data_IF_363431557935
#
_entry.id   IF_363431557935
#
_cell.length_a   1.000
_cell.length_b   1.000
_cell.length_c   1.000
_cell.angle_alpha   90.00
_cell.angle_beta   90.00
_cell.angle_gamma   90.00
#
_symmetry.space_group_name_H-M   'P 1'
#
loop_
_entity.id
_entity.type
_entity.pdbx_description
1 polymer ?
#
# COMPACT_ATOMS: atom_id res chain seq x y z
N UNK A 1 -18.45 38.12 28.37
CA UNK A 1 -16.89 37.51 27.92
C UNK A 1 -17.38 35.94 27.96
N UNK A 2 -18.05 35.40 27.27
CA UNK A 2 -18.44 33.95 27.07
C UNK A 2 -17.40 32.94 26.76
N UNK A 3 -16.52 32.28 27.49
CA UNK A 3 -15.43 31.32 27.32
C UNK A 3 -15.94 30.22 26.17
N UNK A 4 -15.77 30.30 25.36
CA UNK A 4 -15.96 29.20 24.55
C UNK A 4 -14.98 28.36 24.58
N UNK A 5 -15.49 26.82 25.06
CA UNK A 5 -14.34 25.78 25.47
C UNK A 5 -14.33 25.10 23.91
N UNK A 6 -13.37 24.86 23.35
CA UNK A 6 -13.00 24.21 22.35
C UNK A 6 -13.00 22.96 23.38
N UNK A 7 -13.96 21.82 22.46
CA UNK A 7 -13.68 20.18 22.60
C UNK A 7 -12.32 19.79 21.83
N UNK A 8 -10.94 20.09 22.70
CA UNK A 8 -10.18 19.33 22.25
C UNK A 8 -10.77 17.56 21.98
N UNK A 9 -11.11 17.02 21.05
CA UNK A 9 -11.52 15.77 20.81
C UNK A 9 -10.03 15.23 20.17
N UNK A 10 -9.39 14.42 21.64
CA UNK A 10 -8.29 13.34 20.59
C UNK A 10 -8.61 12.49 19.91
N UNK A 11 -8.54 12.43 18.88
CA UNK A 11 -9.27 11.52 17.85
C UNK A 11 -7.85 10.12 17.76
N UNK A 12 -7.94 8.80 18.88
CA UNK A 12 -6.66 8.17 18.70
C UNK A 12 -7.12 6.98 17.48
N UNK A 13 -6.29 7.39 16.57
CA UNK A 13 -5.92 7.17 15.21
C UNK A 13 -5.10 5.50 15.42
N UNK A 14 -5.80 4.03 15.76
CA UNK A 14 -4.56 3.44 15.19
C UNK A 14 -4.90 2.41 13.71
N UNK A 15 -3.64 2.96 13.13
CA UNK A 15 -3.54 2.05 11.57
C UNK A 15 -2.79 0.73 12.30
N UNK A 16 -3.98 -0.30 11.97
CA UNK A 16 -3.45 -1.83 12.17
C UNK A 16 -2.51 -1.92 10.83
N UNK A 17 -1.67 -2.62 11.36
CA UNK A 17 -0.82 -2.85 9.99
C UNK A 17 -1.59 -3.99 8.95
N UNK A 18 -2.99 -4.34 9.52
CA UNK A 18 -3.70 -5.65 8.89
C UNK A 18 -4.54 -4.52 7.72
N UNK A 19 -5.08 -5.18 6.39
CA UNK A 19 -6.49 -4.81 6.12
C UNK A 19 -7.67 -5.35 6.21
N UNK A 20 -8.49 -4.76 6.04
CA UNK A 20 -9.97 -5.44 6.67
C UNK A 20 -10.58 -5.78 5.11
N UNK A 21 -11.09 -6.86 5.39
CA UNK A 21 -12.33 -7.58 4.94
C UNK A 21 -13.52 -7.34 5.12
N UNK A 22 -14.47 -6.43 4.32
CA UNK A 22 -15.45 -5.94 4.47
C UNK A 22 -16.63 -6.95 3.34
N UNK A 23 -17.60 -6.91 4.57
CA UNK A 23 -18.98 -7.65 3.98
C UNK A 23 -20.21 -7.08 4.44
N UNK A 24 -21.18 -7.30 4.74
CA UNK A 24 -22.43 -7.05 4.83
C UNK A 24 -22.66 -7.12 6.48
N UNK A 25 -22.01 -7.08 7.13
CA UNK A 25 -22.15 -7.00 8.76
C UNK A 25 -22.76 -8.07 9.36
N UNK A 26 -23.47 -8.99 8.37
CA UNK A 26 -23.86 -10.39 9.15
C UNK A 26 -23.20 -12.01 9.98
N UNK A 27 -22.52 -11.83 10.69
CA UNK A 27 -22.33 -12.83 11.30
C UNK A 27 -22.35 -14.00 11.22
N UNK A 28 -23.55 -14.54 10.45
CA UNK A 28 -24.10 -15.56 9.80
C UNK A 28 -23.42 -15.79 8.44
N UNK A 29 -23.80 -14.89 7.96
CA UNK A 29 -23.23 -15.23 6.00
C UNK A 29 -21.48 -15.92 5.86
N UNK A 30 -21.01 -15.76 7.57
CA UNK A 30 -19.04 -15.57 7.56
C UNK A 30 -18.45 -14.81 6.76
N UNK A 31 -17.04 -15.02 6.42
CA UNK A 31 -16.00 -13.82 5.85
C UNK A 31 -16.88 -14.16 4.47
N UNK A 32 -17.24 -13.16 4.39
CA UNK A 32 -17.58 -12.55 2.54
C UNK A 32 -16.37 -12.16 2.00
N UNK A 33 -15.34 -12.21 1.77
CA UNK A 33 -13.56 -12.58 1.04
C UNK A 33 -13.68 -12.21 -0.39
N UNK A 34 -14.07 -11.26 -1.26
CA UNK A 34 -14.69 -11.47 -2.28
C UNK A 34 -12.71 -11.86 -3.18
N UNK A 35 -11.90 -11.93 -2.42
CA UNK A 35 -10.38 -11.80 -2.99
C UNK A 35 -10.04 -13.26 -4.21
N UNK A 36 -10.14 -12.88 -5.35
CA UNK A 36 -9.82 -14.00 -6.66
C UNK A 36 -7.96 -14.14 -7.02
N UNK A 37 -7.76 -15.12 -7.28
CA UNK A 37 -6.49 -15.39 -7.92
C UNK A 37 -6.21 -14.65 -8.70
N UNK A 38 -4.86 -13.90 -8.58
CA UNK A 38 -4.51 -12.70 -9.52
C UNK A 38 -4.17 -13.65 -10.91
N UNK A 39 -4.63 -12.61 -12.28
CA UNK A 39 -4.16 -12.77 -13.35
C UNK A 39 -2.78 -13.18 -13.40
N UNK A 40 -2.35 -14.04 -14.45
CA UNK A 40 -1.13 -13.63 -14.47
C UNK A 40 -0.33 -12.97 -15.94
N UNK A 41 -0.96 -12.21 -16.19
CA UNK A 41 -0.19 -10.81 -17.19
C UNK A 41 -0.10 -9.79 -15.62
N UNK A 42 -0.92 -9.82 -14.88
CA UNK A 42 -1.00 -8.88 -13.90
C UNK A 42 0.63 -9.34 -12.64
N UNK A 43 0.17 -10.30 -12.80
CA UNK A 43 1.61 -11.40 -11.43
C UNK A 43 2.77 -11.19 -11.98
N UNK A 44 3.37 -10.95 -13.52
CA UNK A 44 4.29 -10.48 -14.46
C UNK A 44 5.14 -8.99 -13.42
N UNK A 45 4.07 -8.51 -12.97
CA UNK A 45 4.53 -7.35 -12.32
C UNK A 45 4.33 -6.59 -10.45
N UNK A 46 4.10 -7.93 -10.02
CA UNK A 46 3.81 -8.09 -8.93
C UNK A 46 4.56 -9.26 -8.29
N UNK A 47 4.62 -8.96 -6.75
CA UNK A 47 5.74 -9.90 -6.30
C UNK A 47 5.74 -9.53 -4.59
N UNK A 48 6.51 -10.00 -4.00
CA UNK A 48 6.34 -10.34 -2.02
C UNK A 48 7.56 -9.58 -1.56
N UNK A 49 7.43 -8.93 -0.36
CA UNK A 49 8.72 -8.53 0.26
C UNK A 49 9.06 -9.43 0.95
N UNK A 50 9.95 -9.73 1.64
CA UNK A 50 10.26 -10.56 2.84
C UNK A 50 11.50 -9.69 3.31
N UNK A 51 11.36 -9.94 4.96
CA UNK A 51 12.36 -9.11 5.36
C UNK A 51 12.71 -9.83 6.55
N UNK A 52 14.26 -10.56 6.95
CA UNK A 52 14.46 -10.87 7.87
C UNK A 52 14.12 -12.45 8.38
N UNK A 53 13.68 -12.94 7.12
CA UNK A 53 12.78 -14.53 6.23
C UNK A 53 11.95 -14.20 6.39
N UNK A 54 11.12 -13.52 6.91
CA UNK A 54 9.76 -13.10 7.17
C UNK A 54 8.61 -12.14 6.36
N UNK A 55 7.67 -12.98 5.56
CA UNK A 55 7.17 -12.26 4.76
C UNK A 55 6.05 -11.14 5.44
N UNK A 56 6.46 -9.89 4.86
CA UNK A 56 6.55 -8.05 5.35
C UNK A 56 5.38 -7.92 4.52
N UNK A 57 4.68 -7.99 3.38
CA UNK A 57 3.95 -7.13 2.29
C UNK A 57 4.42 -7.39 0.92
N UNK A 58 3.10 -6.96 0.28
CA UNK A 58 3.71 -6.78 -1.55
C UNK A 58 4.02 -5.53 -2.35
N UNK A 59 4.71 -6.04 -3.38
CA UNK A 59 5.28 -4.73 -4.25
C UNK A 59 5.04 -4.89 -5.76
N UNK A 60 5.33 -3.71 -6.16
CA UNK A 60 4.77 -3.78 -7.47
C UNK A 60 5.79 -3.37 -8.63
N UNK A 61 6.32 -3.65 -9.55
CA UNK A 61 7.38 -3.46 -10.61
C UNK A 61 6.74 -2.43 -11.24
N UNK A 62 7.10 -0.97 -10.81
CA UNK A 62 6.49 0.54 -11.58
C UNK A 62 7.11 0.65 -13.29
N UNK A 63 6.59 1.67 -13.55
CA UNK A 63 7.53 2.41 -14.81
C UNK A 63 6.79 3.30 -14.94
N UNK A 64 7.01 4.79 -15.48
CA UNK A 64 6.67 5.90 -16.37
C UNK A 64 6.79 6.11 -17.33
N UNK A 65 5.71 6.62 -18.46
CA UNK A 65 5.63 6.62 -19.80
C UNK A 65 7.26 7.36 -20.74
N UNK A 66 7.55 8.37 -19.62
CA UNK A 66 8.22 9.76 -20.02
C UNK A 66 9.62 9.30 -19.73
N UNK A 67 9.47 8.20 -19.01
CA UNK A 67 11.36 7.85 -18.60
C UNK A 67 11.61 6.42 -18.91
N UNK A 68 12.92 7.13 -20.49
CA UNK A 68 13.35 5.63 -20.59
C UNK A 68 14.03 4.69 -19.26
N UNK A 69 13.67 3.60 -18.79
CA UNK A 69 13.98 3.10 -17.37
C UNK A 69 15.71 2.65 -18.15
N UNK A 70 16.21 2.61 -17.04
CA UNK A 70 17.99 2.21 -18.02
C UNK A 70 17.41 0.50 -17.58
N UNK A 71 18.07 0.48 -18.45
CA UNK A 71 18.18 -1.56 -19.00
C UNK A 71 18.69 -1.85 -17.80
N UNK A 72 19.79 -1.59 -16.63
CA UNK A 72 20.12 -2.27 -15.94
C UNK A 72 19.11 -2.69 -14.71
N UNK A 73 18.62 -1.79 -14.12
CA UNK A 73 17.05 -2.19 -12.50
C UNK A 73 15.82 -1.85 -12.84
N UNK A 74 15.44 -2.50 -12.50
CA UNK A 74 13.62 -2.58 -12.24
C UNK A 74 13.62 -1.71 -10.73
N UNK A 75 12.66 -0.86 -10.69
CA UNK A 75 12.07 -0.57 -9.40
C UNK A 75 10.51 -1.32 -9.28
N UNK A 76 10.54 -1.63 -7.88
CA UNK A 76 9.83 -1.76 -7.11
C UNK A 76 8.71 -0.33 -6.56
N UNK A 77 7.31 -0.22 -6.43
CA UNK A 77 6.82 0.32 -5.10
C UNK A 77 6.12 -0.21 -4.40
N UNK A 78 6.23 0.29 -2.94
CA UNK A 78 5.80 -0.33 -1.86
C UNK A 78 5.15 0.40 -0.63
N UNK A 79 4.48 0.24 -0.06
CA UNK A 79 4.46 0.93 1.43
C UNK A 79 5.52 1.02 2.11
N UNK A 80 5.57 2.20 2.77
CA UNK A 80 7.12 2.28 3.26
C UNK A 80 7.14 1.42 4.94
N UNK A 81 6.28 0.95 5.49
CA UNK A 81 6.33 0.48 6.54
C UNK A 81 6.42 -0.93 6.47
N UNK A 82 6.67 -1.63 5.44
CA UNK A 82 6.87 -2.62 4.77
C UNK A 82 8.48 -3.46 5.21
N UNK A 83 9.35 -2.14 4.95
CA UNK A 83 10.65 -1.93 5.38
C UNK A 83 10.84 -1.82 6.88
N UNK A 84 10.13 -1.71 7.33
CA UNK A 84 11.03 -1.34 8.62
C UNK A 84 9.88 -2.18 9.58
N UNK A 85 10.54 -2.16 10.66
CA UNK A 85 10.23 -2.49 12.67
C UNK A 85 9.23 -1.35 12.74
N UNK A 86 7.87 -1.93 12.86
CA UNK A 86 7.03 -0.93 13.37
C UNK A 86 7.48 -0.25 14.95
N UNK A 87 7.64 -1.02 15.99
CA UNK A 87 8.11 -0.79 17.09
C UNK A 87 9.28 -0.02 17.14
N UNK A 88 10.28 -0.31 16.71
CA UNK A 88 11.87 0.80 16.48
C UNK A 88 11.57 1.84 15.62
N UNK A 89 11.24 1.66 14.90
CA UNK A 89 11.42 2.64 13.74
C UNK A 89 12.91 2.64 12.35
N UNK A 90 13.39 1.09 12.67
CA UNK A 90 14.79 0.74 11.89
C UNK A 90 14.33 0.20 10.90
N UNK A 91 14.62 0.19 10.00
CA UNK A 91 14.71 -0.85 8.99
C UNK A 91 15.08 -2.44 9.17
N UNK A 92 14.15 -3.20 8.72
CA UNK A 92 14.94 -4.81 8.68
C UNK A 92 16.73 -5.27 8.42
N UNK A 93 17.13 -5.57 9.10
CA UNK A 93 18.86 -6.12 8.56
C UNK A 93 18.68 -6.72 7.20
N UNK A 94 17.92 -7.40 6.67
CA UNK A 94 17.79 -8.18 5.44
C UNK A 94 16.39 -7.69 4.51
N UNK A 95 16.45 -7.59 3.79
CA UNK A 95 14.96 -7.45 2.66
C UNK A 95 15.22 -8.29 1.38
N UNK A 96 14.20 -8.87 0.90
CA UNK A 96 14.17 -9.43 -0.54
C UNK A 96 13.22 -9.30 -1.26
N UNK A 97 13.15 -8.66 -2.51
CA UNK A 97 11.65 -9.02 -3.17
C UNK A 97 11.95 -10.42 -3.98
N UNK A 98 10.31 -10.88 -3.70
CA UNK A 98 9.74 -12.23 -4.74
C UNK A 98 9.45 -11.94 -6.07
N UNK A 99 9.65 -11.91 -6.84
CA UNK A 99 8.31 -11.83 -8.29
C UNK A 99 7.43 -13.29 -7.85
N UNK A 100 6.35 -12.94 -8.54
CA UNK A 100 5.02 -13.25 -8.50
C UNK A 100 4.61 -14.26 -6.86
N UNK A 101 5.40 -13.94 -6.25
CA UNK A 101 5.65 -14.29 -4.97
C UNK A 101 6.52 -15.62 -5.08
N UNK A 102 7.17 -16.05 -5.43
CA UNK A 102 7.96 -17.30 -5.94
C UNK A 102 9.29 -17.30 -4.76
N UNK A 103 8.89 -18.49 -4.19
CA UNK A 103 10.80 -18.45 -3.43
C UNK A 103 11.59 -18.08 -4.53
N UNK A 104 11.88 -19.12 -5.09
CA UNK A 104 12.80 -19.49 -5.95
C UNK A 104 13.05 -18.12 -6.49
N UNK A 105 14.59 -16.86 -6.74
CA UNK A 105 14.75 -16.31 -8.16
C UNK A 105 14.52 -14.91 -7.02
N UNK A 106 14.65 -14.71 -5.45
CA UNK A 106 14.35 -13.77 -4.63
C UNK A 106 15.50 -12.50 -5.31
N UNK A 107 14.77 -11.59 -5.49
CA UNK A 107 16.25 -10.57 -5.73
C UNK A 107 16.74 -9.33 -4.43
N UNK A 108 17.79 -9.09 -4.18
CA UNK A 108 17.93 -7.90 -3.35
C UNK A 108 17.85 -6.84 -3.99
N UNK A 109 17.72 -5.91 -2.36
CA UNK A 109 17.27 -4.22 -2.40
C UNK A 109 18.68 -3.64 -3.21
N UNK A 110 19.11 -2.56 -4.07
CA UNK A 110 19.98 -2.10 -4.15
C UNK A 110 19.99 -0.48 -4.00
N UNK A 111 19.00 0.06 -3.63
CA UNK A 111 18.62 1.47 -3.16
C UNK A 111 17.21 1.53 -2.73
N UNK A 112 16.99 2.25 -1.88
CA UNK A 112 15.81 2.53 -1.01
C UNK A 112 15.38 4.49 -1.44
N UNK A 113 14.58 4.67 -2.33
CA UNK A 113 14.40 6.27 -2.33
C UNK A 113 13.88 6.95 -0.93
N UNK A 114 14.73 8.35 -1.26
CA UNK A 114 14.41 9.16 0.09
C UNK A 114 13.02 9.22 0.32
N UNK A 115 12.24 9.39 1.90
CA UNK A 115 11.09 9.49 2.16
C UNK A 115 11.18 10.07 3.67
N UNK A 116 9.83 10.56 3.77
CA UNK A 116 9.52 10.63 5.18
C UNK A 116 8.47 10.27 5.77
N UNK A 117 8.71 9.02 6.20
CA UNK A 117 7.47 7.91 6.73
C UNK A 117 8.61 8.01 7.89
N UNK A 118 7.73 8.15 9.17
CA UNK A 118 7.88 7.79 10.60
C UNK A 118 7.28 6.91 11.12
N UNK A 119 7.74 5.48 11.44
CA UNK A 119 7.23 4.57 12.08
C UNK A 119 6.51 4.37 13.47
N UNK A 120 6.67 5.57 14.32
CA UNK A 120 7.09 5.74 15.43
C UNK A 120 5.61 7.16 15.21
N UNK A 121 5.24 8.18 14.19
CA UNK A 121 4.47 8.93 14.29
C UNK A 121 3.21 9.30 15.41
N UNK A 122 2.94 9.73 16.20
CA UNK A 122 1.87 9.77 16.74
C UNK A 122 0.34 10.44 15.57
N UNK A 123 0.93 11.29 14.91
CA UNK A 123 -0.04 11.52 13.77
C UNK A 123 -0.42 10.70 12.54
N UNK A 124 -1.02 9.93 12.86
CA UNK A 124 -1.49 8.83 11.94
C UNK A 124 -1.96 8.76 10.33
N UNK A 125 -2.39 9.93 10.39
CA UNK A 125 -2.69 10.65 9.24
C UNK A 125 -1.44 11.07 8.10
N UNK A 126 -0.86 11.67 8.86
CA UNK A 126 0.64 12.32 8.42
C UNK A 126 1.77 11.16 8.26
N UNK A 127 1.60 9.99 8.90
CA UNK A 127 2.56 8.81 8.98
C UNK A 127 1.92 8.19 7.85
N UNK A 128 0.33 7.70 7.21
CA UNK A 128 -0.28 7.21 5.99
C UNK A 128 0.12 7.93 4.76
N UNK A 129 0.13 9.07 4.86
CA UNK A 129 0.17 9.87 3.81
C UNK A 129 1.77 9.76 3.18
N UNK A 130 2.67 9.41 4.04
CA UNK A 130 4.03 9.62 4.01
C UNK A 130 4.45 8.01 3.35
N UNK A 131 3.80 6.99 3.87
CA UNK A 131 4.09 5.45 3.67
C UNK A 131 4.04 4.63 2.08
N UNK A 132 4.72 5.61 1.75
CA UNK A 132 5.00 4.91 -0.21
C UNK A 132 6.65 5.06 -0.39
N UNK A 133 7.19 4.20 -0.71
CA UNK A 133 8.66 3.64 -0.84
C UNK A 133 9.11 3.30 -2.26
N UNK A 134 9.75 3.60 -3.34
CA UNK A 134 10.41 3.12 -4.54
C UNK A 134 11.96 2.68 -3.76
N UNK A 135 11.75 1.34 -4.09
CA UNK A 135 12.93 0.23 -4.08
C UNK A 135 14.05 0.18 -5.63
N UNK A 136 14.90 0.08 -5.76
CA UNK A 136 15.76 -0.01 -7.20
C UNK A 136 16.35 -1.87 -6.83
N UNK A 137 15.66 -2.58 -7.70
CA UNK A 137 16.24 -4.07 -8.01
C UNK A 137 17.81 -4.28 -7.75
N UNK A 138 18.51 -5.49 -7.51
CA UNK A 138 19.86 -5.72 -7.93
C UNK A 138 19.59 -6.45 -8.93
N UNK A 139 18.54 -7.34 -9.34
CA UNK A 139 18.51 -7.53 -11.15
C UNK A 139 17.04 -7.13 -11.87
N UNK A 140 17.28 -6.93 -13.08
CA UNK A 140 16.06 -6.48 -13.69
C UNK A 140 14.79 -7.96 -14.20
N UNK A 141 13.71 -7.26 -13.79
CA UNK A 141 12.87 -8.12 -13.90
C UNK A 141 11.85 -8.19 -15.18
N UNK A 142 11.70 -9.42 -15.47
CA UNK A 142 10.80 -9.47 -17.27
C UNK A 142 9.48 -8.98 -16.87
N UNK A 143 9.38 -7.77 -18.44
CA UNK A 143 8.33 -7.31 -18.16
C UNK A 143 8.13 -5.54 -18.10
N UNK A 144 7.95 -4.55 -18.80
CA UNK A 144 7.97 -2.86 -18.33
C UNK A 144 7.54 -2.43 -16.82
N UNK A 145 6.47 -3.43 -16.45
CA UNK A 145 6.20 -2.78 -14.90
C UNK A 145 4.72 -2.18 -15.26
N UNK A 146 4.04 -2.31 -14.30
CA UNK A 146 2.64 -1.09 -14.54
C UNK A 146 3.11 -0.17 -14.41
N UNK A 147 1.99 0.93 -15.24
CA UNK A 147 2.78 2.15 -15.31
C UNK A 147 1.84 2.90 -14.48
N UNK A 148 2.59 3.84 -13.49
CA UNK A 148 2.36 4.78 -12.25
C UNK A 148 1.56 6.25 -13.03
N UNK A 149 0.59 6.46 -12.59
CA UNK A 149 0.01 7.55 -12.64
C UNK A 149 -0.54 8.24 -11.87
N UNK A 150 -1.09 9.69 -11.54
CA UNK A 150 -1.59 10.31 -11.01
C UNK A 150 -2.65 9.93 -10.68
N UNK A 151 -3.20 9.93 -9.46
CA UNK A 151 -5.21 9.97 -9.67
C UNK A 151 -6.10 10.83 -10.02
N UNK A 152 -6.79 10.99 -10.81
CA UNK A 152 -7.92 11.69 -11.33
C UNK A 152 -9.01 11.72 -10.30
N UNK A 153 -9.57 13.08 -9.71
CA UNK A 153 -10.55 12.99 -8.81
C UNK A 153 -12.21 12.21 -9.33
N UNK A 154 -11.97 11.33 -10.30
CA UNK A 154 -12.98 10.63 -10.91
C UNK A 154 -13.40 9.51 -9.94
N UNK A 155 -14.70 9.40 -9.56
CA UNK A 155 -15.17 8.34 -8.80
C UNK A 155 -15.31 7.21 -9.44
N UNK A 156 -14.05 6.39 -9.16
CA UNK A 156 -13.72 5.22 -10.06
C UNK A 156 -13.48 3.83 -9.02
N UNK A 157 -14.36 2.79 -9.95
CA UNK A 157 -14.17 1.77 -9.71
C UNK A 157 -12.11 1.05 -9.62
N UNK A 158 -12.28 0.34 -8.42
CA UNK A 158 -10.77 -0.10 -7.90
C UNK A 158 -10.65 -1.31 -7.62
N UNK A 159 -9.04 -1.82 -8.06
CA UNK A 159 -8.60 -3.23 -7.51
C UNK A 159 -7.61 -3.23 -6.86
N UNK A 160 -7.67 -3.86 -5.79
CA UNK A 160 -6.40 -4.14 -5.22
C UNK A 160 -5.79 -5.84 -5.37
N UNK A 161 -4.24 -5.20 -5.67
CA UNK A 161 -3.73 -6.94 -5.93
C UNK A 161 -2.65 -6.55 -4.92
N UNK A 162 -2.71 -8.07 -4.42
CA UNK A 162 -1.99 -8.26 -3.03
C UNK A 162 -1.47 -9.68 -2.52
N UNK A 163 -0.52 -9.88 -1.44
CA UNK A 163 -0.60 -11.42 -0.85
C UNK A 163 -1.75 -11.42 -0.07
N UNK A 164 -2.58 -13.02 -0.41
CA UNK A 164 -3.21 -13.24 0.63
C UNK A 164 -2.71 -14.37 1.29
N UNK A 165 -2.46 -14.47 2.47
CA UNK A 165 -1.73 -15.28 3.36
C UNK A 165 -2.53 -16.41 3.56
N UNK A 166 -4.03 -15.90 3.89
CA UNK A 166 -4.88 -17.27 4.06
C UNK A 166 -4.87 -18.45 2.72
N UNK A 167 -4.50 -18.28 1.66
CA UNK A 167 -4.42 -18.91 0.48
C UNK A 167 -3.15 -18.80 -0.43
N UNK A 168 -1.99 -18.43 0.46
CA UNK A 168 -0.68 -18.33 0.05
C UNK A 168 -0.80 -18.21 -1.48
N UNK A 169 -0.88 -17.18 -2.07
CA UNK A 169 -0.93 -16.39 -2.85
C UNK A 169 -0.82 -14.66 -3.28
N UNK A 170 -0.71 -14.63 -4.85
CA UNK A 170 -1.27 -13.05 -4.70
C UNK A 170 -2.32 -12.92 -5.23
N UNK A 171 -3.16 -12.33 -5.07
CA UNK A 171 -4.82 -12.19 -5.03
C UNK A 171 -4.99 -10.62 -6.01
N UNK A 172 -6.27 -10.69 -6.37
CA UNK A 172 -7.42 -9.10 -6.65
C UNK A 172 -8.17 -9.34 -5.55
N UNK A 173 -8.33 -8.02 -5.06
CA UNK A 173 -9.85 -7.74 -4.98
C UNK A 173 -10.61 -6.77 -5.90
N UNK A 174 -11.50 -7.43 -6.52
CA UNK A 174 -12.23 -6.27 -7.35
C UNK A 174 -13.20 -5.91 -7.10
N UNK A 175 -13.90 -4.87 -7.68
CA UNK A 175 -15.50 -4.28 -7.74
C UNK A 175 -15.01 -3.55 -6.21
N UNK A 176 -13.83 -2.86 -5.94
CA UNK A 176 -13.93 -1.95 -4.75
C UNK A 176 -14.25 -0.38 -5.27
N UNK A 177 -14.38 0.50 -4.31
CA UNK A 177 -15.17 1.53 -4.57
C UNK A 177 -14.17 2.63 -3.92
N UNK A 178 -13.90 3.59 -4.30
CA UNK A 178 -13.37 4.83 -3.48
C UNK A 178 -14.09 5.90 -2.29
N UNK A 179 -13.95 6.13 -1.00
CA UNK A 179 -15.03 6.58 0.17
C UNK A 179 -14.18 8.03 0.38
N UNK A 180 -15.35 8.71 1.24
CA UNK A 180 -14.71 9.80 1.46
C UNK A 180 -15.27 9.88 2.88
N UNK A 181 -14.91 10.73 3.72
CA UNK A 181 -14.99 11.38 4.99
C UNK A 181 -15.44 12.44 5.32
N UNK A 182 -16.51 12.59 6.36
CA UNK A 182 -16.69 14.06 6.59
C UNK A 182 -16.15 14.59 7.89
N UNK A 183 -15.23 13.77 8.72
CA UNK A 183 -14.59 14.24 9.77
C UNK A 183 -12.55 13.84 9.70
N UNK A 184 -12.37 13.43 8.21
CA UNK A 184 -11.02 14.03 7.77
C UNK A 184 -11.43 13.94 6.57
N UNK A 185 -10.66 15.12 5.53
CA UNK A 185 -10.45 15.41 4.40
C UNK A 185 -8.40 15.55 4.15
N UNK A 186 -8.49 14.26 3.41
CA UNK A 186 -6.87 14.58 2.76
C UNK A 186 -6.73 13.78 1.38
N UNK A 187 -6.43 14.71 0.71
CA UNK A 187 -6.10 14.91 -0.77
C UNK A 187 -5.22 13.62 -1.05
N UNK A 188 -4.27 13.25 -0.42
CA UNK A 188 -3.15 12.12 -0.37
C UNK A 188 -3.56 10.71 -0.08
N UNK A 189 -4.68 10.73 0.30
CA UNK A 189 -5.37 9.32 0.85
C UNK A 189 -5.94 8.94 -0.17
N UNK A 190 -5.90 7.67 -0.19
CA UNK A 190 -7.35 7.10 -0.87
C UNK A 190 -8.24 6.26 -0.06
N UNK A 191 -9.16 6.35 0.33
CA UNK A 191 -10.26 5.18 1.28
C UNK A 191 -10.70 4.43 0.60
N UNK A 192 -10.96 3.00 0.54
CA UNK A 192 -11.50 2.15 -0.16
C UNK A 192 -12.21 1.08 1.06
N UNK A 193 -12.87 0.41 -0.12
CA UNK A 193 -13.31 -0.93 0.96
C UNK A 193 -13.11 -2.38 -0.08
N UNK A 194 -11.50 -2.17 -0.82
CA UNK A 194 -10.90 -3.38 -0.93
C UNK A 194 -10.15 -4.51 -0.28
N UNK A 195 -10.95 -5.88 -0.32
CA UNK A 195 -10.55 -6.89 0.35
C UNK A 195 -9.17 -7.20 0.64
N UNK A 196 -8.34 -6.64 1.96
CA UNK A 196 -7.44 -6.61 2.20
C UNK A 196 -6.82 -7.32 3.62
N UNK A 197 -5.68 -8.28 3.96
CA UNK A 197 -5.45 -9.10 4.71
C UNK A 197 -3.73 -8.88 5.30
N UNK A 198 -3.51 -10.10 5.89
CA UNK A 198 -2.23 -10.09 6.27
C UNK A 198 -1.17 -10.14 4.86
N UNK A 199 -0.29 -9.60 4.39
CA UNK A 199 0.57 -9.20 3.25
C UNK A 199 -0.22 -8.70 2.06
N UNK A 200 -0.98 -8.02 2.22
CA UNK A 200 -1.39 -7.39 1.52
C UNK A 200 -0.65 -5.20 1.27
N UNK A 201 -0.34 -5.39 2.45
CA UNK A 201 0.72 -3.98 2.69
C UNK A 201 1.48 -3.62 1.37
N UNK A 202 1.51 -2.23 0.53
CA UNK A 202 2.50 -2.14 -0.12
C UNK A 202 1.43 -2.58 -1.51
N UNK A 203 0.86 -3.27 -1.24
CA UNK A 203 -0.08 -4.21 -2.69
C UNK A 203 -0.67 -2.86 -3.70
N UNK A 204 -0.38 -2.47 -4.86
CA UNK A 204 -0.68 -1.79 -6.11
C UNK A 204 -2.40 -1.71 -5.73
N UNK A 205 -3.00 0.03 -6.20
CA UNK A 205 -4.50 0.05 -5.87
C UNK A 205 -4.57 0.13 -7.49
N UNK A 206 -4.97 -0.23 -8.56
CA UNK A 206 -5.35 0.01 -9.94
C UNK A 206 -6.96 1.08 -10.14
N UNK A 207 -6.37 1.88 -10.84
CA UNK A 207 -7.48 2.06 -12.18
C UNK A 207 -7.72 0.59 -12.83
N UNK A 208 -8.94 0.39 -12.90
CA UNK A 208 -9.38 -1.35 -14.08
C UNK A 208 -9.41 -0.61 -15.25
N UNK A 209 -10.26 0.38 -15.60
CA UNK A 209 -10.04 1.37 -16.86
C UNK A 209 -8.74 0.96 -17.33
N UNK A 210 -7.57 1.75 -16.93
CA UNK A 210 -6.24 1.84 -17.71
C UNK A 210 -4.95 0.82 -17.10
N UNK A 211 -5.46 0.28 -16.18
CA UNK A 211 -4.60 -0.46 -15.69
C UNK A 211 -3.55 0.03 -14.73
N UNK A 212 -3.14 1.26 -14.70
CA UNK A 212 -2.74 1.88 -14.01
C UNK A 212 -2.54 1.57 -12.73
N UNK A 213 -1.23 2.21 -11.80
CA UNK A 213 -1.37 2.02 -10.46
C UNK A 213 -1.59 3.71 -10.11
N UNK A 214 -2.51 3.70 -9.26
CA UNK A 214 -3.07 4.85 -8.67
C UNK A 214 -2.66 5.08 -7.19
N UNK A 215 -3.10 4.33 -6.45
CA UNK A 215 -2.44 4.37 -5.09
C UNK A 215 -1.49 2.88 -4.62
N UNK A 216 -1.36 3.02 -3.58
CA UNK A 216 -0.39 1.76 -2.88
C UNK A 216 -0.85 1.33 -1.63
N UNK A 217 -1.59 0.44 -1.16
CA UNK A 217 -2.24 0.10 -0.06
C UNK A 217 -1.87 0.33 1.25
N UNK A 218 -1.60 0.80 2.12
CA UNK A 218 -1.25 0.94 3.47
C UNK A 218 -1.49 0.43 4.76
N UNK A 219 -2.74 -0.03 4.60
CA UNK A 219 -3.27 -1.10 5.72
C UNK A 219 -4.75 -0.05 6.18
N UNK A 220 -5.34 -0.13 7.31
CA UNK A 220 -6.91 0.04 7.86
C UNK A 220 -6.80 1.06 8.86
N UNK A 221 -7.32 2.20 8.23
CA UNK A 221 -7.75 3.10 9.57
C UNK A 221 -9.28 3.20 9.96
N UNK A 222 -8.42 2.63 11.37
CA UNK A 222 -9.19 2.66 12.74
C UNK A 222 -9.89 3.84 13.57
N UNK A 223 -10.93 4.61 13.52
CA UNK A 223 -11.17 5.79 14.33
C UNK A 223 -12.02 5.25 15.48
N UNK A 224 -11.53 5.24 16.25
CA UNK A 224 -12.39 4.91 17.81
C UNK A 224 -12.88 6.56 18.28
N UNK A 225 -14.39 6.52 18.56
CA UNK A 225 -15.48 6.76 18.51
C UNK A 225 -15.66 6.48 19.98
N UNK A 226 -15.47 6.59 21.26
CA UNK A 226 -15.39 6.12 22.63
C UNK A 226 -16.21 4.67 22.83
N UNK A 227 -15.25 4.07 23.13
CA UNK A 227 -15.29 2.46 23.61
C UNK A 227 -14.76 1.66 22.81
N UNK A 228 -13.96 0.78 23.34
CA UNK A 228 -13.24 -0.50 22.64
C UNK A 228 -14.12 -1.73 21.84
N UNK A 229 -13.94 -1.25 20.50
CA UNK A 229 -14.36 -2.17 19.64
C UNK A 229 -13.24 -3.32 19.27
N UNK A 230 -13.28 -4.52 19.53
CA UNK A 230 -12.49 -5.50 19.27
C UNK A 230 -12.04 -5.68 18.00
N UNK A 231 -10.91 -6.06 17.55
CA UNK A 231 -10.28 -6.22 16.14
C UNK A 231 -10.77 -7.36 15.66
N UNK A 232 -11.53 -7.96 15.98
CA UNK A 232 -12.58 -9.61 14.87
C UNK A 232 -13.51 -8.41 14.59
N UNK A 233 -13.70 -6.73 14.28
CA UNK A 233 -14.50 -6.49 13.33
C UNK A 233 -13.89 -6.13 11.98
N UNK A 234 -12.74 -6.73 11.96
CA UNK A 234 -11.64 -6.68 10.72
C UNK A 234 -12.36 -7.54 9.77
N UNK A 235 -13.34 -8.20 9.60
CA UNK A 235 -13.65 -9.55 8.78
C UNK A 235 -15.16 -9.57 8.72
N UNK A 236 -15.52 -8.84 7.70
CA UNK A 236 -16.85 -9.26 7.20
C UNK A 236 -18.22 -7.52 7.34
N UNK A 237 -16.91 -7.13 7.94
CA UNK A 237 -17.73 -5.71 8.41
C UNK A 237 -17.99 -4.82 7.42
N UNK A 238 -19.21 -3.67 7.45
CA UNK A 238 -19.64 -2.88 6.74
C UNK A 238 -18.37 -2.02 6.66
N UNK A 239 -17.72 -1.43 5.46
CA UNK A 239 -17.02 -0.55 4.98
C UNK A 239 -17.80 1.13 6.02
N UNK A 240 -16.81 1.80 6.86
CA UNK A 240 -17.24 3.04 7.43
C UNK A 240 -16.53 4.15 7.54
N UNK A 241 -15.85 5.12 6.59
CA UNK A 241 -15.21 5.79 6.09
C UNK A 241 -14.83 6.70 7.99
N UNK A 242 -16.00 6.88 8.51
CA UNK A 242 -16.35 7.16 9.67
C UNK A 242 -15.42 5.89 10.99
N UNK A 243 -15.47 5.31 10.71
CA UNK A 243 -15.09 4.25 12.11
C UNK A 243 -13.94 3.20 11.78
N UNK A 244 -13.90 2.52 10.19
CA UNK A 244 -13.13 1.71 9.71
C UNK A 244 -13.46 1.44 8.42
N UNK A 245 -12.39 1.64 7.81
CA UNK A 245 -12.00 1.79 6.30
C UNK A 245 -10.49 1.35 6.08
N UNK A 246 -10.11 0.84 4.53
CA UNK A 246 -8.81 0.60 3.86
C UNK A 246 -8.96 2.16 3.89
N UNK A 247 -7.15 2.32 3.56
CA UNK A 247 -6.09 3.36 3.36
C UNK A 247 -5.46 2.86 2.53
N UNK A 248 -4.94 3.66 1.60
CA UNK A 248 -3.93 3.75 0.30
C UNK A 248 -2.98 5.18 0.25
N UNK A 249 -2.28 5.61 0.08
CA UNK A 249 -1.29 6.37 -0.31
C UNK A 249 -1.54 6.37 -2.02
N UNK A 250 -2.24 7.45 -1.97
CA UNK A 250 -2.41 7.70 -3.62
C UNK A 250 -1.36 8.31 -4.45
N UNK A 251 -0.99 8.40 -5.60
CA UNK A 251 -0.02 8.86 -6.54
C UNK A 251 -0.63 10.26 -7.06
N UNK A 252 0.42 10.72 -6.84
CA UNK A 252 0.50 12.08 -7.31
C UNK A 252 1.47 12.82 -7.64
N UNK A 253 1.33 14.27 -8.32
CA UNK A 253 3.11 14.89 -8.96
C UNK A 253 4.05 14.94 -8.01
N UNK A 254 3.91 14.80 -6.97
CA UNK A 254 5.29 14.85 -6.01
C UNK A 254 6.15 13.33 -6.39
N UNK A 255 4.53 12.44 -5.85
CA UNK A 255 5.34 10.75 -6.09
C UNK A 255 5.76 10.50 -7.25
N UNK A 256 5.45 11.19 -8.61
CA UNK A 256 5.83 10.91 -9.84
C UNK A 256 7.06 11.58 -10.30
N UNK A 257 7.28 13.03 -9.73
CA UNK A 257 8.91 13.22 -9.43
C UNK A 257 9.60 12.99 -8.38
N UNK A 258 9.52 12.42 -7.35
CA UNK A 258 10.26 11.33 -6.65
C UNK A 258 10.64 10.29 -7.35
N UNK A 259 9.70 9.16 -8.30
CA UNK A 259 10.13 8.44 -8.61
C UNK A 259 11.27 8.61 -10.02
N UNK A 260 11.42 10.09 -10.93
CA UNK A 260 12.08 10.43 -11.69
C UNK A 260 13.09 10.98 -10.84
N UNK A 261 13.27 11.49 -10.06
CA UNK A 261 14.55 11.56 -9.24
C UNK A 261 15.37 10.44 -8.79
N UNK A 262 14.65 9.59 -8.07
CA UNK A 262 15.09 8.30 -7.81
C UNK A 262 15.67 7.44 -8.91
N UNK A 263 14.74 7.49 -10.37
CA UNK A 263 15.68 7.09 -11.74
C UNK A 263 16.79 7.97 -12.31
N UNK A 264 16.92 9.21 -12.36
CA UNK A 264 18.09 9.93 -12.51
C UNK A 264 19.52 9.30 -12.02
N UNK A 265 19.43 9.12 -10.88
CA UNK A 265 20.60 8.48 -10.19
C UNK A 265 21.29 7.53 -9.99
N UNK A 266 21.64 6.45 -11.36
CA UNK A 266 22.15 5.42 -11.05
C UNK A 266 23.41 5.38 -12.10
N UNK A 267 24.10 6.37 -12.80
CA UNK A 267 25.12 6.90 -13.61
C UNK A 267 26.37 7.47 -13.29
N UNK A 268 26.43 7.61 -11.76
CA UNK A 268 27.98 8.17 -11.11
C UNK A 268 28.99 7.16 -10.73
N UNK A 269 28.54 6.09 -10.13
CA UNK A 269 29.06 5.23 -9.74
C UNK A 269 29.83 4.12 -9.88
N UNK A 270 29.99 3.68 -11.58
CA UNK A 270 29.97 3.03 -12.59
C UNK A 270 31.35 2.80 -12.94
N UNK A 271 32.16 3.85 -12.48
CA UNK A 271 33.75 4.02 -12.39
C UNK A 271 34.29 4.10 -11.01
N UNK A 272 34.78 3.02 -10.65
CA UNK A 272 36.10 3.34 -10.21
C UNK A 272 36.46 1.60 -9.12
#
# INVERSE_FOLDING_TARGET
MRLNSAICLALMFNVSAFGAIFGDGDAQNGIEDQRQLAPRKILQSVGTIYCDGALRGTATHVSIPSIAQSNATSIILTAAHVIYHKNTGILFETCVYRPQGKRLGSIDFVKISAHNFEPQSNDKIQQATQDIVFIALKKKLRGSGLILQAKEDADNELQLIGYNQNQDHISVSDDCREFSSEKFANNLLLLHNCDAGRGASGGPILDPISGSVIAVHGGTLVIRSGNNQPLNIMQGAIPDPEALINQGRKIDSDIIARLKRFTAYPAKNSQH
#
